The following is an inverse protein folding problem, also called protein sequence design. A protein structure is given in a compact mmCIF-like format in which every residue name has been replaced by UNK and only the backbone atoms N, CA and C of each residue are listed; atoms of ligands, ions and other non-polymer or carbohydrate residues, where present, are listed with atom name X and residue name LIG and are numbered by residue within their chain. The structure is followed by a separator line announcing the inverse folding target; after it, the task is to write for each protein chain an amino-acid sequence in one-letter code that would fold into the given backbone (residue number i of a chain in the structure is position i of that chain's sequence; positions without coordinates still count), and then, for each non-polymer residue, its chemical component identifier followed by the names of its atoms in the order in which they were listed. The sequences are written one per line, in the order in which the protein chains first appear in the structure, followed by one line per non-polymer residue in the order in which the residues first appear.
data_IF_009083967183
#
_entry.id   IF_009083967183
#
_cell.length_a   1.000
_cell.length_b   1.000
_cell.length_c   1.000
_cell.angle_alpha   90.00
_cell.angle_beta   90.00
_cell.angle_gamma   90.00
#
_symmetry.space_group_name_H-M   'P 1'
#
loop_
_entity.id
_entity.type
_entity.pdbx_description
1 polymer ?
#
# COMPACT_ATOMS: atom_id res chain seq x y z
N UNK A 1 34.12 17.20 12.19
CA UNK A 1 32.87 17.99 11.25
C UNK A 1 31.89 18.08 12.25
N UNK A 2 31.02 19.53 12.16
CA UNK A 2 31.07 20.11 13.38
C UNK A 2 29.54 19.16 13.98
N UNK A 3 29.43 19.02 15.30
CA UNK A 3 28.57 18.73 16.49
C UNK A 3 27.76 19.77 17.26
N UNK A 4 26.70 20.57 16.34
CA UNK A 4 25.90 21.40 16.85
C UNK A 4 25.85 21.48 17.83
N UNK A 5 26.01 22.75 18.31
CA UNK A 5 26.39 23.24 19.81
C UNK A 5 24.90 24.32 19.92
N UNK A 6 23.77 23.26 20.62
CA UNK A 6 23.07 23.90 20.84
C UNK A 6 23.13 24.79 22.18
N UNK A 7 22.56 25.83 22.15
CA UNK A 7 22.91 26.55 23.79
C UNK A 7 22.07 26.50 24.67
N UNK A 8 22.72 26.74 26.26
CA UNK A 8 22.15 26.68 27.26
C UNK A 8 20.43 27.47 27.27
N UNK A 9 20.76 28.46 26.35
CA UNK A 9 19.64 29.67 26.02
C UNK A 9 18.73 29.25 25.05
N UNK A 10 19.26 28.35 23.74
CA UNK A 10 18.39 27.87 22.76
C UNK A 10 17.43 26.91 23.29
N UNK A 11 17.80 25.69 24.41
CA UNK A 11 16.90 25.15 25.36
C UNK A 11 16.11 25.79 25.98
N UNK A 12 16.28 27.06 26.63
CA UNK A 12 15.60 26.85 27.33
C UNK A 12 13.86 28.22 26.72
N UNK A 13 14.56 28.58 25.47
CA UNK A 13 13.46 29.55 24.59
C UNK A 13 12.65 28.19 24.13
N UNK A 14 12.93 27.41 23.60
CA UNK A 14 12.00 26.08 23.21
C UNK A 14 11.41 25.65 24.18
N UNK A 15 11.71 25.43 25.57
CA UNK A 15 10.82 25.09 26.54
C UNK A 15 9.39 26.16 26.85
N UNK A 16 10.04 27.67 26.55
CA UNK A 16 9.42 28.69 26.33
C UNK A 16 8.12 28.51 25.74
N UNK A 17 8.42 28.28 24.67
CA UNK A 17 7.64 28.26 23.19
C UNK A 17 6.56 27.10 23.06
N UNK A 18 7.00 25.60 24.29
CA UNK A 18 5.71 24.59 24.73
C UNK A 18 5.47 25.34 25.83
N UNK A 19 5.09 26.31 26.58
CA UNK A 19 4.61 26.94 27.63
C UNK A 19 5.36 26.56 29.12
N UNK A 20 6.67 26.10 29.02
CA UNK A 20 7.14 25.73 30.40
C UNK A 20 7.88 26.85 30.74
N UNK A 21 8.50 27.24 31.87
CA UNK A 21 9.12 28.10 32.46
C UNK A 21 10.48 27.47 33.21
N UNK A 22 11.57 27.14 32.21
CA UNK A 22 12.39 26.18 33.27
C UNK A 22 13.55 26.94 33.69
N UNK A 23 13.17 26.60 34.93
CA UNK A 23 14.63 27.63 36.06
C UNK A 23 15.58 27.86 35.40
N UNK A 24 17.07 29.02 36.19
CA UNK A 24 17.36 29.81 35.08
C UNK A 24 19.03 28.47 35.75
N UNK A 25 18.52 27.66 37.10
CA UNK A 25 19.72 26.67 37.72
C UNK A 25 19.83 24.90 36.78
N UNK A 26 18.65 25.26 36.01
CA UNK A 26 18.90 23.69 34.95
C UNK A 26 20.20 23.90 34.66
N UNK A 27 21.30 22.90 34.19
CA UNK A 27 22.54 22.55 33.79
C UNK A 27 21.65 21.89 32.66
N UNK A 28 22.56 22.36 31.43
CA UNK A 28 22.41 21.76 29.66
C UNK A 28 21.92 20.39 29.43
N UNK A 29 22.23 19.42 30.61
CA UNK A 29 22.25 18.15 30.61
C UNK A 29 20.82 18.22 31.52
N UNK A 30 19.66 18.58 31.93
CA UNK A 30 18.60 18.80 32.54
C UNK A 30 17.76 19.34 31.76
N UNK A 31 18.14 20.21 30.46
CA UNK A 31 17.39 20.81 29.97
C UNK A 31 17.25 20.07 28.41
N UNK A 32 18.30 19.52 28.31
CA UNK A 32 18.45 18.92 27.21
C UNK A 32 17.24 16.72 27.51
N UNK A 33 17.58 16.98 28.66
CA UNK A 33 16.61 15.45 29.46
C UNK A 33 15.23 16.26 29.18
N UNK A 34 15.01 17.17 30.14
CA UNK A 34 13.58 17.77 29.60
C UNK A 34 12.65 18.25 27.89
N UNK A 35 13.69 18.13 27.21
CA UNK A 35 13.42 18.84 25.45
C UNK A 35 12.78 17.45 24.86
N UNK A 36 14.18 16.15 25.80
CA UNK A 36 14.09 14.54 25.25
C UNK A 36 12.58 13.95 25.85
N UNK A 37 12.15 13.99 26.78
CA UNK A 37 10.84 13.70 27.43
C UNK A 37 9.69 14.66 26.90
N UNK A 38 9.80 15.54 26.59
CA UNK A 38 8.70 16.53 25.65
C UNK A 38 8.83 16.00 24.53
N UNK A 39 9.50 15.75 23.72
CA UNK A 39 9.89 15.22 22.25
C UNK A 39 9.11 13.55 22.43
N UNK A 40 9.13 12.71 23.56
CA UNK A 40 8.95 11.32 23.80
C UNK A 40 7.92 11.59 24.69
N UNK A 41 6.95 12.57 24.86
CA UNK A 41 5.84 13.04 25.50
C UNK A 41 4.80 13.27 24.23
N UNK A 42 5.01 13.97 23.17
CA UNK A 42 4.64 14.32 21.65
C UNK A 42 4.72 13.33 20.82
N UNK A 43 5.69 12.71 20.71
CA UNK A 43 5.71 11.14 19.76
C UNK A 43 5.09 10.17 21.18
N UNK A 44 3.39 9.63 20.98
CA UNK A 44 2.90 8.57 21.61
C UNK A 44 4.75 7.62 21.74
N UNK A 45 4.76 6.90 23.08
CA UNK A 45 5.90 5.94 22.97
C UNK A 45 4.97 4.08 22.16
N UNK A 46 5.00 4.69 20.88
CA UNK A 46 4.82 3.62 19.86
C UNK A 46 5.51 2.69 19.89
N UNK A 47 5.80 1.96 20.28
CA UNK A 47 6.92 1.16 19.76
C UNK A 47 7.01 0.49 18.86
N UNK A 48 7.50 1.00 17.76
CA UNK A 48 7.55 1.01 16.13
C UNK A 48 7.81 -0.13 15.68
N UNK A 49 6.33 -1.01 15.41
CA UNK A 49 5.92 -2.71 15.09
C UNK A 49 6.45 -2.86 13.56
N UNK A 50 7.36 -3.68 13.85
CA UNK A 50 7.76 -4.24 12.10
C UNK A 50 6.87 -5.00 11.60
N UNK A 51 6.84 -5.18 10.17
CA UNK A 51 6.19 -6.37 9.60
C UNK A 51 6.52 -7.91 10.42
N UNK A 52 7.74 -7.96 10.53
CA UNK A 52 8.55 -9.48 11.19
C UNK A 52 7.88 -9.68 12.47
N UNK A 53 7.59 -8.40 12.92
CA UNK A 53 7.03 -8.29 14.80
C UNK A 53 5.51 -8.81 14.40
N UNK A 54 4.98 -8.42 13.86
CA UNK A 54 3.67 -8.79 13.77
C UNK A 54 3.46 -10.46 13.06
N UNK A 55 4.10 -10.48 11.75
CA UNK A 55 4.87 -12.74 12.10
C UNK A 55 5.26 -12.99 13.05
N UNK A 56 5.85 -12.14 13.89
CA UNK A 56 5.93 -13.01 15.21
C UNK A 56 4.60 -13.26 15.95
N UNK A 57 3.80 -12.22 16.10
CA UNK A 57 2.51 -12.15 16.76
C UNK A 57 1.70 -12.99 16.66
N UNK A 58 1.54 -13.72 15.26
CA UNK A 58 0.69 -14.33 14.71
C UNK A 58 1.15 -15.48 14.56
N UNK A 59 2.22 -15.79 14.40
CA UNK A 59 3.24 -17.23 14.53
C UNK A 59 3.10 -17.82 16.14
N UNK A 60 2.90 -17.12 17.04
CA UNK A 60 2.68 -17.22 18.35
C UNK A 60 1.52 -17.59 19.10
N UNK A 61 0.79 -17.84 18.20
CA UNK A 61 -1.06 -18.56 18.27
C UNK A 61 -0.58 -20.03 17.39
N UNK A 62 -0.57 -21.03 18.50
CA UNK A 62 -0.78 -22.39 17.87
C UNK A 62 -2.00 -23.13 17.68
N UNK A 63 -3.16 -22.20 18.16
CA UNK A 63 -4.54 -22.87 18.18
C UNK A 63 -5.37 -21.72 17.85
N UNK A 64 -6.33 -22.07 16.85
CA UNK A 64 -7.59 -21.44 16.21
C UNK A 64 -8.32 -20.31 17.04
N UNK A 65 -8.30 -21.18 18.50
CA UNK A 65 -8.88 -19.86 19.84
C UNK A 65 -8.16 -18.74 20.29
N UNK A 66 -6.94 -19.04 20.09
CA UNK A 66 -5.85 -17.55 20.26
C UNK A 66 -5.67 -17.12 19.37
N UNK A 67 -5.66 -17.45 18.28
CA UNK A 67 -6.14 -16.44 16.89
C UNK A 67 -7.59 -15.84 17.04
N UNK A 68 -8.63 -16.07 17.27
CA UNK A 68 -9.71 -15.75 17.94
C UNK A 68 -9.91 -14.62 18.93
N UNK A 69 -8.91 -14.88 19.81
CA UNK A 69 -9.05 -14.16 21.10
C UNK A 69 -7.81 -13.04 20.53
N UNK A 70 -6.69 -13.06 19.63
CA UNK A 70 -6.16 -12.23 19.12
C UNK A 70 -6.83 -10.82 18.10
N UNK A 71 -7.73 -11.36 17.82
CA UNK A 71 -8.77 -10.69 16.44
C UNK A 71 -9.39 -10.20 17.63
N UNK A 72 -10.24 -10.52 18.56
CA UNK A 72 -10.99 -9.91 19.68
C UNK A 72 -10.68 -8.56 20.66
N UNK A 73 -9.46 -8.90 20.59
CA UNK A 73 -8.56 -8.13 21.68
C UNK A 73 -8.23 -6.97 20.85
N UNK A 74 -8.20 -6.99 19.34
CA UNK A 74 -7.73 -5.93 18.29
C UNK A 74 -9.21 -5.37 17.85
N UNK A 75 -10.39 -5.65 18.03
CA UNK A 75 -11.56 -5.70 17.82
C UNK A 75 -11.87 -6.14 16.39
N UNK A 76 -10.93 -6.67 15.68
CA UNK A 76 -11.17 -7.20 14.62
C UNK A 76 -12.08 -8.30 14.27
N UNK A 77 -13.56 -7.88 13.67
CA UNK A 77 -14.90 -9.12 13.84
C UNK A 77 -14.53 -10.48 12.83
N UNK A 78 -14.92 -11.25 13.25
CA UNK A 78 -14.64 -12.89 12.97
C UNK A 78 -15.83 -13.80 13.22
N UNK A 79 -15.78 -14.62 12.09
CA UNK A 79 -16.80 -15.89 12.31
C UNK A 79 -16.21 -17.09 12.66
N UNK A 80 -16.95 -17.63 13.43
CA UNK A 80 -16.57 -19.22 13.82
C UNK A 80 -16.22 -20.42 12.65
N UNK A 81 -17.01 -19.93 11.40
CA UNK A 81 -16.67 -20.94 10.63
C UNK A 81 -15.16 -21.14 9.84
N UNK A 82 -14.77 -19.71 10.16
CA UNK A 82 -13.24 -19.03 9.20
C UNK A 82 -12.45 -19.98 9.25
N UNK A 83 -11.58 -20.55 8.40
CA UNK A 83 -10.23 -21.28 8.97
C UNK A 83 -9.02 -20.76 9.15
N UNK A 84 -8.39 -21.00 10.06
CA UNK A 84 -6.61 -20.97 10.23
C UNK A 84 -6.15 -19.35 9.72
N UNK A 85 -6.47 -20.15 8.40
CA UNK A 85 -5.65 -19.24 7.34
C UNK A 85 -6.48 -18.00 7.41
N UNK A 86 -7.56 -18.24 7.36
CA UNK A 86 -8.29 -17.07 7.10
C UNK A 86 -8.62 -15.86 8.17
N UNK A 87 -8.28 -16.66 9.24
CA UNK A 87 -8.19 -15.63 11.22
C UNK A 87 -6.67 -14.91 10.92
N UNK A 88 -5.58 -16.06 10.27
CA UNK A 88 -4.22 -15.33 10.26
C UNK A 88 -4.28 -13.85 9.22
N UNK A 89 -4.74 -14.05 8.55
CA UNK A 89 -4.87 -12.76 7.15
C UNK A 89 -5.67 -11.93 7.60
N UNK A 90 -6.80 -12.02 7.83
CA UNK A 90 -7.38 -10.77 8.62
C UNK A 90 -6.61 -10.22 10.24
N UNK A 91 -5.96 -10.51 10.99
CA UNK A 91 -5.38 -10.01 11.62
C UNK A 91 -4.28 -9.30 11.30
N UNK A 92 -3.40 -9.82 10.05
CA UNK A 92 -2.49 -9.48 9.62
C UNK A 92 -2.82 -7.99 8.96
N UNK A 93 -4.14 -8.40 8.09
CA UNK A 93 -4.14 -7.07 7.42
C UNK A 93 -4.37 -5.79 8.45
N UNK A 94 -4.94 -6.19 9.36
CA UNK A 94 -5.09 -5.13 10.21
C UNK A 94 -4.27 -4.60 11.03
N UNK A 95 -3.10 -5.37 11.56
CA UNK A 95 -1.95 -4.96 12.14
C UNK A 95 -1.06 -3.95 10.68
N UNK A 96 -1.07 -4.88 10.13
CA UNK A 96 -0.71 -3.88 8.59
C UNK A 96 -1.27 -2.31 8.66
N UNK A 97 -2.45 -2.87 8.28
CA UNK A 97 -2.70 -0.92 8.22
C UNK A 97 -2.83 -0.18 9.48
N UNK A 98 -3.04 -0.55 10.63
CA UNK A 98 -3.16 0.11 12.21
C UNK A 98 -1.92 0.36 12.99
N UNK A 99 -1.03 -0.78 12.89
CA UNK A 99 0.04 -0.87 14.12
C UNK A 99 1.73 -0.74 12.99
N UNK A 100 1.52 -1.33 11.91
CA UNK A 100 3.07 -1.37 11.48
C UNK A 100 3.56 -0.43 10.23
N UNK A 101 4.48 0.35 10.50
CA UNK A 101 4.84 1.50 9.84
C UNK A 101 5.42 1.03 8.58
N UNK A 102 5.02 1.64 7.43
CA UNK A 102 5.24 1.58 5.77
C UNK A 102 6.94 1.16 5.99
N UNK A 103 7.27 0.79 5.41
CA UNK A 103 9.16 0.15 4.89
C UNK A 103 8.97 0.69 3.37
N UNK A 104 10.03 0.94 2.97
CA UNK A 104 10.14 1.08 1.24
C UNK A 104 10.87 -0.44 0.80
N UNK A 105 11.31 -1.38 1.94
CA UNK A 105 11.33 -2.53 1.78
C UNK A 105 10.48 -3.37 1.42
N UNK A 106 9.18 -2.83 1.70
CA UNK A 106 7.84 -3.79 1.30
C UNK A 106 7.66 -4.23 0.19
N UNK A 107 7.17 -5.31 -0.52
CA UNK A 107 6.84 -5.37 -1.14
C UNK A 107 5.35 -5.06 -2.43
N UNK A 108 5.35 -4.46 -3.02
CA UNK A 108 3.80 -3.77 -3.83
C UNK A 108 2.65 -5.01 -3.08
N UNK A 109 2.88 -6.52 -3.58
CA UNK A 109 1.90 -7.56 -3.58
C UNK A 109 0.43 -7.22 -3.91
N UNK A 110 -0.11 -6.12 -4.94
CA UNK A 110 -1.15 -5.71 -5.71
C UNK A 110 -0.50 -5.57 -7.20
N UNK A 111 -1.59 -5.06 -8.46
CA UNK A 111 -1.27 -4.65 -9.31
C UNK A 111 -0.42 -5.16 -10.08
N UNK A 112 -0.21 -4.23 -11.15
CA UNK A 112 0.66 -4.58 -12.55
C UNK A 112 2.32 -4.81 -11.88
N UNK A 113 2.86 -4.60 -10.91
CA UNK A 113 4.18 -4.18 -9.94
C UNK A 113 4.11 -4.67 -8.51
N UNK A 114 3.27 -5.93 -8.65
CA UNK A 114 3.30 -6.37 -7.17
C UNK A 114 4.57 -7.39 -6.28
N UNK A 115 5.35 -7.59 -7.43
CA UNK A 115 6.65 -8.26 -7.34
C UNK A 115 8.06 -6.94 -6.57
N UNK A 116 7.34 -5.63 -7.26
CA UNK A 116 8.43 -4.49 -7.01
C UNK A 116 8.27 -4.17 -5.53
N UNK A 117 9.21 -3.81 -4.61
CA UNK A 117 9.67 -3.20 -3.76
C UNK A 117 8.67 -1.71 -3.66
N UNK A 118 8.89 -0.67 -2.39
CA UNK A 118 8.09 0.11 -2.60
C UNK A 118 9.49 1.30 -2.79
N UNK A 119 9.97 1.16 -2.75
CA UNK A 119 11.64 1.85 -3.12
C UNK A 119 12.14 1.51 -4.29
N UNK A 120 11.89 0.58 -5.19
CA UNK A 120 11.80 0.53 -6.76
C UNK A 120 10.74 1.07 -7.53
N UNK A 121 9.64 0.63 -6.82
CA UNK A 121 8.30 1.63 -7.48
C UNK A 121 8.55 3.06 -8.04
N UNK A 122 9.01 3.83 -6.45
CA UNK A 122 9.18 4.73 -6.50
C UNK A 122 10.15 5.84 -7.15
N UNK A 123 11.20 4.80 -7.36
CA UNK A 123 12.24 5.55 -8.69
C UNK A 123 12.13 5.37 -9.95
N UNK A 124 11.82 3.83 -10.14
CA UNK A 124 11.52 3.72 -11.46
C UNK A 124 10.26 3.56 -12.14
N UNK A 125 9.00 3.99 -11.09
CA UNK A 125 7.88 4.15 -12.22
C UNK A 125 7.46 5.54 -11.18
N UNK A 126 7.63 6.36 -11.61
CA UNK A 126 7.17 7.37 -11.49
C UNK A 126 5.38 7.84 -11.56
N UNK A 127 5.10 7.32 -12.65
CA UNK A 127 3.67 7.84 -13.55
C UNK A 127 2.81 6.81 -12.61
N UNK A 128 3.18 5.44 -12.18
CA UNK A 128 2.71 4.80 -11.69
C UNK A 128 2.23 5.08 -9.69
N UNK A 129 3.22 5.64 -9.28
CA UNK A 129 3.32 6.44 -7.92
C UNK A 129 2.24 7.21 -7.86
N UNK A 130 2.25 7.75 -9.27
CA UNK A 130 1.13 9.26 -9.19
C UNK A 130 -0.28 8.75 -8.98
N UNK A 131 -0.14 7.70 -9.85
CA UNK A 131 -1.77 6.74 -10.39
C UNK A 131 -2.04 6.21 -8.85
N UNK A 132 -1.32 5.22 -7.94
CA UNK A 132 -1.57 4.75 -6.59
C UNK A 132 -2.02 5.92 -5.69
N UNK A 133 -1.13 7.52 -5.79
CA UNK A 133 -1.57 8.63 -4.52
C UNK A 133 -2.77 8.88 -4.87
N UNK A 134 -3.48 9.23 -6.49
CA UNK A 134 -4.63 9.27 -6.94
C UNK A 134 -5.72 8.57 -6.50
N UNK A 135 -5.78 7.62 -6.86
CA UNK A 135 -6.69 6.50 -6.75
C UNK A 135 -6.97 5.84 -5.35
N UNK A 136 -5.59 6.45 -4.46
CA UNK A 136 -6.07 6.24 -2.71
C UNK A 136 -7.07 7.57 -2.34
N UNK A 137 -6.95 8.59 -2.99
CA UNK A 137 -7.60 9.69 -2.68
C UNK A 137 -9.02 10.07 -3.01
N UNK A 138 -9.12 9.20 -4.65
CA UNK A 138 -10.56 9.38 -5.07
C UNK A 138 -11.14 7.97 -4.83
N UNK A 139 -10.25 6.73 -4.31
CA UNK A 139 -11.17 5.60 -3.88
C UNK A 139 -10.59 5.20 -2.49
N UNK A 140 -11.19 5.94 -1.21
CA UNK A 140 -11.00 5.61 0.00
C UNK A 140 -10.88 3.74 0.45
N UNK A 141 -11.88 3.08 -0.84
CA UNK A 141 -12.11 1.59 -0.43
C UNK A 141 -11.02 0.70 -0.90
N UNK A 142 -10.24 1.51 -2.39
CA UNK A 142 -9.44 0.79 -2.70
C UNK A 142 -8.43 -0.59 -1.93
N UNK A 143 -7.85 -1.28 -2.41
CA UNK A 143 -7.28 -2.54 -1.63
C UNK A 143 -5.90 -1.88 -0.48
N UNK A 144 -5.88 -2.82 0.49
CA UNK A 144 -5.56 -1.88 1.24
C UNK A 144 -3.93 -1.37 1.26
N UNK A 145 -3.13 -2.91 0.48
CA UNK A 145 -1.90 -2.21 0.10
C UNK A 145 -1.63 -0.85 -0.74
N UNK A 146 -2.72 -0.71 -1.61
CA UNK A 146 -2.37 0.59 -2.37
C UNK A 146 -2.81 1.56 -1.24
N UNK A 147 -3.25 1.52 -0.74
CA UNK A 147 -3.73 3.19 0.16
C UNK A 147 -2.39 2.83 1.13
N UNK A 148 -1.90 1.69 1.47
CA UNK A 148 -0.96 1.80 2.44
C UNK A 148 0.40 2.34 1.53
N UNK A 149 0.86 2.21 0.18
CA UNK A 149 1.66 2.66 -0.35
C UNK A 149 1.53 3.74 -0.75
N UNK A 150 0.26 4.18 -0.88
CA UNK A 150 0.21 5.73 -1.10
C UNK A 150 0.26 6.54 -0.14
N UNK A 151 0.08 6.43 1.21
CA UNK A 151 0.45 6.99 2.62
C UNK A 151 1.93 6.87 2.38
N UNK A 152 2.76 5.88 2.17
CA UNK A 152 4.03 5.73 2.61
C UNK A 152 4.54 6.86 1.42
N UNK A 153 4.59 7.19 0.15
CA UNK A 153 5.07 7.14 -1.02
C UNK A 153 4.36 8.96 -0.49
N UNK A 154 3.58 9.26 -0.05
CA UNK A 154 3.23 10.88 0.26
C UNK A 154 4.03 11.30 1.05
N UNK A 155 4.66 10.21 1.76
CA UNK A 155 5.37 10.98 3.81
C UNK A 155 7.37 11.01 2.77
N UNK A 156 7.28 10.45 1.54
CA UNK A 156 8.67 10.32 1.46
C UNK A 156 8.80 12.06 0.60
N UNK A 157 10.26 12.50 1.09
CA UNK A 157 10.86 13.77 0.76
C UNK A 157 11.59 13.43 -0.70
N UNK A 158 11.30 14.40 -1.25
CA UNK A 158 12.58 14.70 -2.57
C UNK A 158 14.13 14.19 -2.55
N UNK A 159 14.89 14.75 -1.22
CA UNK A 159 16.49 14.24 -1.23
C UNK A 159 16.04 12.64 -0.47
N UNK A 160 15.14 12.22 0.05
CA UNK A 160 14.80 10.34 0.35
C UNK A 160 14.67 10.18 -0.87
N UNK A 161 13.91 10.27 -1.99
CA UNK A 161 13.52 9.54 -3.22
C UNK A 161 15.08 9.61 -3.84
N UNK A 162 16.05 10.49 -3.61
CA UNK A 162 17.48 10.79 -4.38
C UNK A 162 18.26 9.61 -3.56
N UNK A 163 18.09 9.85 -2.17
CA UNK A 163 19.10 8.70 -1.36
C UNK A 163 18.49 7.35 -1.96
N UNK A 164 17.72 7.32 -2.31
CA UNK A 164 16.49 5.69 -2.56
C UNK A 164 17.54 5.21 -4.03
N UNK A 165 17.24 6.30 -4.54
CA UNK A 165 17.72 6.17 -6.24
C UNK A 165 19.27 5.96 -5.80
N UNK A 166 20.39 6.77 -5.09
CA UNK A 166 21.55 6.01 -5.01
C UNK A 166 21.92 4.58 -4.58
N UNK A 167 21.14 4.12 -3.54
CA UNK A 167 21.23 2.92 -2.84
C UNK A 167 21.17 1.93 -3.74
N UNK A 168 19.99 2.07 -4.57
CA UNK A 168 19.49 0.92 -6.34
C UNK A 168 20.76 1.09 -7.13
N UNK A 169 21.16 2.49 -7.48
CA UNK A 169 22.00 2.87 -8.35
C UNK A 169 23.48 1.88 -8.34
N UNK A 170 23.69 2.25 -6.62
CA UNK A 170 25.09 1.58 -6.22
C UNK A 170 25.12 0.06 -6.39
N UNK A 171 23.94 -1.08 -6.30
CA UNK A 171 23.31 -2.08 -5.98
C UNK A 171 23.70 -2.90 -7.53
N UNK A 172 24.07 -2.44 -8.86
CA UNK A 172 24.25 -3.00 -9.99
C UNK A 172 26.03 -2.85 -10.43
N UNK A 173 26.89 -2.85 -9.61
CA UNK A 173 28.21 -2.69 -9.99
C UNK A 173 29.14 -3.79 -9.11
N UNK A 174 28.25 -4.84 -8.32
CA UNK A 174 28.60 -6.14 -7.90
C UNK A 174 28.08 -7.32 -8.68
N UNK A 175 29.12 -7.81 -9.82
CA UNK A 175 28.94 -8.67 -10.74
C UNK A 175 27.87 -10.09 -10.07
N UNK A 176 26.80 -9.99 -11.07
CA UNK A 176 26.49 -11.15 -11.58
C UNK A 176 27.47 -12.02 -12.48
N UNK A 177 28.35 -13.03 -12.22
CA UNK A 177 28.80 -13.92 -13.11
C UNK A 177 27.96 -14.56 -14.28
N UNK A 178 27.94 -14.17 -15.17
CA UNK A 178 27.03 -15.07 -16.48
C UNK A 178 27.56 -16.15 -16.17
N UNK A 179 26.92 -17.44 -15.78
CA UNK A 179 27.15 -18.73 -16.30
C UNK A 179 27.27 -19.03 -17.45
N UNK A 180 28.09 -19.12 -18.21
CA UNK A 180 27.57 -19.83 -19.81
C UNK A 180 27.09 -21.60 -19.19
N UNK A 181 25.63 -21.74 -20.46
CA UNK A 181 25.10 -22.85 -20.34
C UNK A 181 25.74 -24.63 -20.50
N UNK A 182 25.67 -24.82 -19.69
CA UNK A 182 26.18 -26.13 -20.12
C UNK A 182 25.24 -27.38 -19.04
N UNK A 183 24.57 -27.71 -20.35
CA UNK A 183 23.59 -29.19 -19.92
C UNK A 183 24.44 -30.12 -19.31
N UNK A 184 23.52 -30.38 -17.72
CA UNK A 184 23.62 -31.71 -17.23
C UNK A 184 22.43 -31.88 -15.89
N UNK A 185 22.06 -32.98 -16.84
CA UNK A 185 21.17 -32.98 -15.47
C UNK A 185 21.64 -33.32 -14.11
N UNK A 186 21.17 -33.34 -13.26
CA UNK A 186 21.06 -34.24 -11.84
C UNK A 186 19.81 -33.34 -10.39
N UNK A 187 19.01 -33.70 -10.10
CA UNK A 187 18.50 -33.34 -8.82
C UNK A 187 18.88 -31.80 -7.89
N UNK A 188 17.36 -31.41 -7.80
CA UNK A 188 17.34 -30.61 -7.12
C UNK A 188 17.56 -30.07 -6.20
N UNK A 189 17.81 -28.80 -5.89
CA UNK A 189 18.07 -28.47 -4.76
C UNK A 189 17.05 -27.01 -4.25
N UNK A 190 17.22 -27.54 -2.66
CA UNK A 190 15.90 -26.68 -1.97
C UNK A 190 16.09 -25.33 -1.86
N UNK A 191 15.00 -24.69 -2.03
CA UNK A 191 14.37 -23.72 -2.11
C UNK A 191 14.64 -22.81 -0.40
N UNK A 192 15.91 -21.83 -0.08
CA UNK A 192 15.39 -21.18 0.98
C UNK A 192 16.01 -20.03 1.07
N UNK A 193 15.40 -19.09 1.90
CA UNK A 193 15.19 -17.57 2.08
C UNK A 193 14.36 -16.89 1.02
N UNK A 194 13.84 -15.95 1.56
CA UNK A 194 12.23 -15.87 2.63
C UNK A 194 11.21 -15.55 2.34
N UNK A 195 9.90 -15.16 2.88
CA UNK A 195 9.77 -15.05 4.16
C UNK A 195 8.37 -15.96 4.28
N UNK A 196 7.90 -16.70 5.50
CA UNK A 196 6.59 -17.46 5.10
C UNK A 196 5.56 -16.79 5.75
N UNK A 197 5.17 -16.03 4.96
CA UNK A 197 4.11 -15.39 4.72
C UNK A 197 3.04 -15.66 3.86
N UNK A 198 2.62 -17.23 3.89
CA UNK A 198 1.94 -18.07 3.18
C UNK A 198 0.23 -17.63 3.16
N UNK A 199 -0.41 -16.75 4.16
CA UNK A 199 -1.30 -16.55 3.90
C UNK A 199 -1.63 -15.19 3.48
N UNK A 200 -1.26 -14.35 2.98
CA UNK A 200 -0.58 -13.32 1.96
C UNK A 200 -1.59 -13.93 0.49
N UNK A 201 -1.13 -15.20 0.48
CA UNK A 201 -2.29 -15.27 -0.97
C UNK A 201 -3.53 -16.02 -0.79
N UNK A 202 -3.98 -16.37 0.29
CA UNK A 202 -5.39 -16.28 0.44
C UNK A 202 -5.58 -15.09 0.25
N UNK A 203 -5.79 -14.80 -1.84
CA UNK A 203 -7.12 -13.43 -2.25
C UNK A 203 -8.21 -13.91 -1.40
N UNK A 204 -8.80 -12.88 -1.19
CA UNK A 204 -9.91 -12.43 -0.91
C UNK A 204 -11.21 -13.13 -1.82
N UNK A 205 -11.42 -14.12 -1.42
CA UNK A 205 -12.49 -14.82 -2.28
C UNK A 205 -13.41 -14.51 -1.36
N UNK A 206 -14.02 -13.23 -1.66
CA UNK A 206 -15.34 -12.88 -1.02
C UNK A 206 -16.34 -13.97 -0.60
N UNK A 207 -16.42 -14.70 0.38
CA UNK A 207 -17.40 -15.69 0.92
C UNK A 207 -18.82 -14.72 1.27
N UNK A 208 -18.55 -13.56 0.57
CA UNK A 208 -19.80 -12.80 0.86
C UNK A 208 -20.07 -12.73 -0.97
N UNK A 209 -20.23 -14.00 -1.31
CA UNK A 209 -21.05 -14.16 -2.51
C UNK A 209 -22.96 -13.83 -1.71
N UNK A 210 -23.01 -12.65 -0.99
CA UNK A 210 -24.49 -12.40 -0.94
C UNK A 210 -25.05 -12.11 -2.68
N UNK A 211 -26.01 -12.99 -2.71
CA UNK A 211 -26.78 -12.82 -3.59
C UNK A 211 -27.11 -11.12 -4.52
N UNK A 212 -26.77 -11.23 -5.62
CA UNK A 212 -26.82 -10.33 -6.53
C UNK A 212 -28.40 -10.02 -5.81
N UNK A 213 -28.57 -8.67 -5.63
CA UNK A 213 -30.15 -8.32 -5.14
C UNK A 213 -30.90 -8.70 -6.51
N UNK A 214 -32.17 -9.45 -6.38
CA UNK A 214 -32.96 -9.25 -7.61
C UNK A 214 -33.40 -8.51 -8.36
N UNK A 215 -32.86 -7.41 -8.03
CA UNK A 215 -33.69 -5.91 -8.40
C UNK A 215 -32.31 -5.90 -9.72
N UNK A 216 -31.12 -5.88 -8.76
CA UNK A 216 -30.06 -5.59 -9.67
C UNK A 216 -29.30 -6.88 -10.96
N UNK A 217 -30.22 -7.89 -10.95
CA UNK A 217 -30.05 -9.12 -11.57
C UNK A 217 -31.13 -8.81 -12.76
N UNK A 218 -32.27 -8.44 -12.49
CA UNK A 218 -33.33 -7.63 -13.36
C UNK A 218 -32.52 -6.74 -13.87
N UNK A 219 -32.33 -5.61 -13.51
CA UNK A 219 -31.87 -4.99 -14.42
C UNK A 219 -30.81 -4.80 -14.86
N UNK A 220 -29.78 -5.85 -14.84
CA UNK A 220 -28.71 -6.61 -15.99
C UNK A 220 -29.58 -7.12 -16.81
N UNK A 221 -30.08 -8.23 -16.40
CA UNK A 221 -30.95 -8.35 -18.11
C UNK A 221 -32.11 -7.63 -19.14
N UNK A 222 -32.08 -6.36 -18.20
CA UNK A 222 -32.87 -5.53 -18.68
C UNK A 222 -31.57 -4.48 -19.97
N UNK A 223 -30.59 -4.02 -19.45
CA UNK A 223 -29.58 -3.89 -19.85
C UNK A 223 -28.85 -4.93 -21.15
N UNK A 224 -28.94 -5.57 -21.21
CA UNK A 224 -28.39 -6.98 -21.95
C UNK A 224 -29.57 -7.12 -22.98
N UNK A 225 -30.80 -6.84 -22.91
CA UNK A 225 -31.89 -6.79 -23.54
C UNK A 225 -31.94 -5.20 -24.65
N UNK A 226 -31.73 -4.31 -23.77
CA UNK A 226 -31.43 -2.85 -24.79
C UNK A 226 -30.03 -2.80 -25.50
N UNK A 227 -28.81 -3.80 -24.85
CA UNK A 227 -27.81 -3.07 -25.85
C UNK A 227 -27.87 -4.16 -26.93
N UNK A 228 -28.89 -5.09 -26.96
CA UNK A 228 -29.13 -6.64 -28.08
C UNK A 228 -29.75 -5.90 -29.04
N UNK A 229 -30.86 -4.92 -28.87
CA UNK A 229 -31.56 -4.14 -29.23
C UNK A 229 -30.93 -2.89 -29.99
N UNK A 230 -30.00 -2.32 -29.05
CA UNK A 230 -29.11 -1.41 -30.07
C UNK A 230 -28.06 -2.10 -30.65
N UNK A 231 -27.64 -3.06 -30.75
CA UNK A 231 -26.82 -3.60 -31.71
C UNK A 231 -27.63 -4.09 -33.49
N UNK A 232 -29.02 -4.74 -32.84
CA UNK A 232 -29.51 -4.96 -33.91
C UNK A 232 -29.77 -3.72 -35.04
N UNK A 233 -30.12 -2.77 -33.97
CA UNK A 233 -30.52 -1.45 -34.55
C UNK A 233 -29.80 -0.35 -35.08
N UNK A 234 -28.30 -1.01 -34.83
CA UNK A 234 -26.83 -0.59 -35.68
C UNK A 234 -26.73 -1.31 -36.62
N UNK A 235 -27.14 -2.60 -36.85
CA UNK A 235 -27.17 -3.80 -37.59
C UNK A 235 -27.89 -3.01 -39.06
N UNK A 236 -29.28 -3.11 -38.92
CA UNK A 236 -30.08 -2.84 -39.83
C UNK A 236 -29.81 -1.32 -40.09
N UNK A 237 -29.33 -0.34 -39.62
CA UNK A 237 -29.15 0.94 -40.24
C UNK A 237 -27.86 0.65 -41.06
N UNK A 238 -26.72 -0.11 -40.77
CA UNK A 238 -25.72 -0.22 -41.44
C UNK A 238 -26.02 -1.29 -43.05
N UNK A 239 -27.13 -1.62 -42.68
CA UNK A 239 -27.97 -2.60 -44.10
C UNK A 239 -29.22 -1.90 -44.97
N UNK A 240 -29.14 -0.29 -44.30
CA UNK A 240 -29.81 0.46 -45.60
C UNK A 240 -29.05 0.85 -46.44
N UNK A 241 -29.46 0.96 -47.83
CA UNK A 241 -28.35 2.43 -48.03
C UNK A 241 -29.16 2.95 -48.81
N UNK A 242 -30.09 3.21 -48.22
CA UNK A 242 -30.86 4.78 -49.06
C UNK A 242 -31.06 5.54 -48.15
N UNK A 243 -30.04 6.95 -47.69
CA UNK A 243 -30.30 8.13 -48.51
C UNK A 243 -28.93 8.68 -48.46
N UNK A 244 -28.24 8.32 -50.23
CA UNK A 244 -27.46 10.13 -50.64
C UNK A 244 -28.64 10.22 -51.83
N UNK A 245 -28.10 11.78 -51.89
CA UNK A 245 -29.12 12.61 -52.84
C UNK A 245 -30.01 13.57 -52.34
N UNK A 246 -29.94 15.12 -52.53
CA UNK A 246 -29.58 15.93 -53.00
C UNK A 246 -29.51 16.90 -51.89
N UNK A 247 -28.35 17.95 -52.17
CA UNK A 247 -28.35 18.77 -53.30
C UNK A 247 -26.56 19.75 -53.34
N UNK A 248 -26.15 19.64 -54.29
CA UNK A 248 -25.14 20.33 -54.38
C UNK A 248 -25.95 21.73 -55.42
N UNK A 249 -24.91 22.76 -55.03
CA UNK A 249 -25.23 23.94 -55.62
C UNK A 249 -26.10 24.55 -55.25
N UNK A 250 -25.84 26.26 -54.62
CA UNK A 250 -25.44 27.45 -55.14
C UNK A 250 -24.92 28.43 -54.79
N UNK A 251 -23.98 29.03 -54.85
CA UNK A 251 -24.18 30.74 -54.40
C UNK A 251 -23.79 31.37 -53.32
N UNK A 252 -23.04 31.82 -52.66
CA UNK A 252 -22.90 33.25 -52.67
C UNK A 252 -22.48 34.24 -53.51
N UNK A 253 -22.49 35.66 -53.47
CA UNK A 253 -23.97 36.49 -52.21
C UNK A 253 -24.47 37.49 -53.03
N UNK A 254 -25.07 38.75 -53.00
CA UNK A 254 -24.22 39.88 -52.17
C UNK A 254 -25.37 40.28 -51.10
#
# INVERSE_FOLDING_TARGET
MPTSTVTKKEMQDRLRQQGENPPTSWTKVQLAARLAELAEEITPTTSTMTERDAVKIINRCKRKAELQALLQEHGVPFTPAQTVDQLKSRIYKHLMETQVIPAGSESMGFGKHSEMTYNQVIVEKPEYTKWCISTAVENPESHWRLLRFAQWAQGISMSEKEAIRGRLGTSWTTAYPVRAVAAKRIAAPSRASGSETSWEMTQEVNQDLEMIPEEAMSRIKELELELGRLRQEMKNREGNPEIKTHQKRASSPP
#
